data_IF_738491624544
#
_entry.id   IF_738491624544
#
_cell.length_a   1.000
_cell.length_b   1.000
_cell.length_c   1.000
_cell.angle_alpha   90.00
_cell.angle_beta   90.00
_cell.angle_gamma   90.00
#
_symmetry.space_group_name_H-M   'P 1'
#
loop_
_entity.id
_entity.type
_entity.pdbx_description
1 polymer ?
#
# COMPACT_ATOMS: atom_id res chain seq x y z
N UNK A 1 -15.06 3.13 4.77
CA UNK A 1 -14.10 2.62 5.35
C UNK A 1 -12.78 3.41 6.20
N UNK A 2 -12.76 2.86 7.46
CA UNK A 2 -11.53 3.59 8.68
C UNK A 2 -10.42 3.22 8.21
N UNK A 3 -9.72 1.97 7.38
CA UNK A 3 -8.64 1.51 6.89
C UNK A 3 -9.00 1.50 5.13
N UNK A 4 -7.87 1.98 4.66
CA UNK A 4 -7.43 1.88 3.36
C UNK A 4 -5.87 1.29 3.21
N UNK A 5 -5.05 1.11 1.68
CA UNK A 5 -4.03 0.44 1.15
C UNK A 5 -3.44 1.94 0.70
N UNK A 6 -2.23 1.71 0.84
CA UNK A 6 -1.31 2.21 -0.29
C UNK A 6 -0.06 1.31 -0.63
N UNK A 7 -0.10 1.27 -2.34
CA UNK A 7 0.76 0.36 -2.61
C UNK A 7 2.13 1.90 -3.74
N UNK A 8 3.12 1.03 -3.26
CA UNK A 8 4.41 1.99 -3.57
C UNK A 8 5.18 0.98 -4.56
N UNK A 9 5.68 1.52 -5.37
CA UNK A 9 6.76 0.92 -6.37
C UNK A 9 7.85 1.76 -7.19
N UNK A 10 8.74 1.26 -7.46
CA UNK A 10 9.55 1.85 -8.44
C UNK A 10 9.12 2.39 -9.58
N UNK A 11 7.86 1.29 -10.34
CA UNK A 11 7.24 1.57 -11.52
C UNK A 11 6.28 1.82 -11.34
N UNK A 12 5.43 3.40 -12.55
CA UNK A 12 4.31 3.60 -11.87
C UNK A 12 3.00 2.12 -12.55
N UNK A 13 3.69 1.44 -13.25
CA UNK A 13 2.50 0.23 -13.88
C UNK A 13 1.97 -1.08 -12.98
N UNK A 14 3.00 -1.02 -11.61
CA UNK A 14 2.84 -2.42 -11.03
C UNK A 14 1.76 -1.85 -9.94
N UNK A 15 1.88 -0.81 -9.14
CA UNK A 15 0.59 -0.25 -8.29
C UNK A 15 -0.81 -0.06 -8.95
N UNK A 16 -0.63 0.56 -10.30
CA UNK A 16 -2.19 0.91 -11.18
C UNK A 16 -2.42 -0.49 -12.28
N UNK A 17 -1.56 -1.85 -11.96
CA UNK A 17 -2.01 -2.84 -12.34
C UNK A 17 -2.97 -3.30 -11.26
N UNK A 18 -2.32 -3.81 -10.35
CA UNK A 18 -2.38 -4.00 -8.87
C UNK A 18 -3.94 -3.54 -8.43
N UNK A 19 -4.05 -2.23 -8.37
CA UNK A 19 -4.80 -1.76 -8.08
C UNK A 19 -6.33 -1.70 -8.76
N UNK A 20 -6.25 -1.87 -10.69
CA UNK A 20 -6.83 -2.67 -11.15
C UNK A 20 -7.82 -4.32 -10.71
N UNK A 21 -6.45 -5.02 -10.47
CA UNK A 21 -6.52 -6.17 -10.33
C UNK A 21 -7.76 -6.30 -8.86
N UNK A 22 -7.33 -5.83 -8.12
CA UNK A 22 -8.08 -5.71 -7.05
C UNK A 22 -9.62 -5.24 -6.85
N UNK A 23 -9.49 -4.22 -8.24
CA UNK A 23 -11.04 -3.62 -8.18
C UNK A 23 -11.82 -4.46 -8.66
N UNK A 24 -11.62 -5.64 -8.84
CA UNK A 24 -12.36 -7.08 -9.70
C UNK A 24 -13.18 -7.22 -8.20
N UNK A 25 -12.48 -7.54 -7.26
CA UNK A 25 -13.04 -8.11 -5.95
C UNK A 25 -13.38 -7.23 -4.70
N UNK A 26 -12.44 -6.04 -4.77
CA UNK A 26 -12.59 -5.19 -3.53
C UNK A 26 -13.05 -3.90 -3.57
N UNK A 27 -14.08 -3.44 -4.75
CA UNK A 27 -14.37 -2.16 -4.86
C UNK A 27 -14.60 -1.14 -4.32
N UNK A 28 -14.54 -1.83 -2.36
CA UNK A 28 -15.24 -0.47 -1.89
C UNK A 28 -13.75 -0.42 -1.30
N UNK A 29 -12.33 -0.49 -1.34
CA UNK A 29 -11.43 -0.40 -0.39
C UNK A 29 -10.92 0.79 -1.06
N UNK A 30 -10.51 1.84 -0.18
CA UNK A 30 -9.83 3.06 -1.17
C UNK A 30 -8.50 2.59 -0.67
N UNK A 31 -7.78 2.55 -1.99
CA UNK A 31 -6.21 2.05 -2.80
C UNK A 31 -6.26 3.73 -3.21
N UNK A 32 -4.65 4.42 -3.35
CA UNK A 32 -3.88 4.89 -3.69
C UNK A 32 -2.48 4.51 -3.97
N UNK A 33 -1.77 5.23 -4.92
CA UNK A 33 -0.42 4.77 -5.99
C UNK A 33 0.45 5.41 -5.58
N UNK A 34 1.78 5.25 -5.39
CA UNK A 34 3.12 5.90 -5.42
C UNK A 34 3.79 5.19 -6.26
N UNK A 35 4.02 5.45 -7.46
CA UNK A 35 5.19 4.68 -8.30
C UNK A 35 5.71 5.51 -9.26
N UNK A 36 7.15 4.95 -9.06
CA UNK A 36 8.32 6.35 -10.42
C UNK A 36 8.45 7.31 -9.33
N UNK A 37 9.64 8.10 -10.37
CA UNK A 37 9.74 9.43 -10.19
C UNK A 37 8.84 10.50 -11.19
N UNK A 38 8.78 11.62 -10.76
CA UNK A 38 8.08 12.51 -11.31
C UNK A 38 8.11 13.11 -13.22
N UNK A 39 9.43 12.57 -13.25
CA UNK A 39 9.78 12.53 -14.63
C UNK A 39 9.16 11.15 -15.25
N UNK A 40 8.84 10.19 -14.83
CA UNK A 40 7.88 8.97 -14.95
C UNK A 40 9.42 8.06 -15.36
N UNK A 41 10.58 8.02 -14.51
CA UNK A 41 11.48 7.20 -14.33
C UNK A 41 11.42 6.32 -13.01
N UNK A 42 12.06 5.10 -13.22
CA UNK A 42 11.97 4.27 -12.59
C UNK A 42 12.91 4.85 -11.11
N UNK A 43 11.78 4.82 -9.98
CA UNK A 43 12.67 4.88 -8.96
C UNK A 43 11.51 5.62 -7.87
N UNK A 44 11.17 5.77 -6.69
CA UNK A 44 10.57 5.71 -5.71
C UNK A 44 10.67 7.96 -5.36
N UNK A 45 9.77 8.62 -4.61
CA UNK A 45 9.81 9.61 -4.95
C UNK A 45 8.81 9.78 -3.30
N UNK A 46 9.21 10.65 -2.05
CA UNK A 46 9.18 10.85 -1.17
C UNK A 46 7.63 11.76 -1.12
N UNK A 47 7.73 12.47 -1.91
CA UNK A 47 6.59 13.27 -2.36
C UNK A 47 5.47 12.77 -2.79
N UNK A 48 5.80 12.35 -3.71
CA UNK A 48 4.64 10.81 -4.22
C UNK A 48 4.06 10.19 -3.46
N UNK A 49 5.09 9.52 -2.58
CA UNK A 49 4.41 9.04 -1.41
C UNK A 49 3.57 9.71 -0.36
N UNK A 50 3.94 10.75 -0.21
CA UNK A 50 3.14 11.43 1.03
C UNK A 50 1.87 12.10 0.85
N UNK A 51 2.15 12.53 -0.90
CA UNK A 51 0.42 12.97 -1.29
C UNK A 51 -0.07 11.46 -1.75
N UNK A 52 0.81 10.42 -2.06
CA UNK A 52 -1.02 9.08 -1.74
C UNK A 52 -1.00 8.88 -0.47
N UNK A 53 -0.36 9.74 0.77
CA UNK A 53 -1.17 8.83 2.00
C UNK A 53 -2.27 9.77 2.43
N UNK A 54 -2.14 11.29 2.00
CA UNK A 54 -2.91 12.22 2.24
C UNK A 54 -4.15 12.06 1.11
N UNK A 55 -3.74 11.89 -0.02
CA UNK A 55 -5.11 11.65 -1.17
C UNK A 55 -6.33 10.69 -0.52
N UNK A 56 -5.19 9.32 0.30
CA UNK A 56 -6.39 8.36 0.67
C UNK A 56 -7.39 8.59 1.54
N UNK A 57 -8.70 8.46 1.15
CA UNK A 57 -9.65 8.70 2.37
C UNK A 57 -9.70 8.48 2.97
N UNK A 58 -8.72 7.24 4.03
CA UNK A 58 -8.75 6.56 5.09
C UNK A 58 -7.78 6.82 6.03
N UNK A 59 -7.86 6.86 7.65
CA UNK A 59 -7.52 7.76 8.49
C UNK A 59 -6.09 6.19 8.82
N UNK A 60 -6.30 5.26 8.54
CA UNK A 60 -5.42 4.06 9.50
C UNK A 60 -5.40 3.34 7.67
N UNK A 61 -3.56 3.07 7.09
CA UNK A 61 -3.74 2.71 6.16
C UNK A 61 -2.52 1.45 6.33
N UNK A 62 -3.07 0.10 5.20
CA UNK A 62 -1.90 -0.45 5.11
C UNK A 62 -1.19 -0.55 3.71
N UNK A 63 -0.01 -0.37 4.36
CA UNK A 63 1.32 -0.09 3.12
C UNK A 63 2.44 -1.32 2.84
N UNK A 64 2.40 -1.40 1.06
CA UNK A 64 2.82 -2.20 0.95
C UNK A 64 3.94 -1.75 -0.66
N UNK A 65 4.88 -2.61 -0.37
CA UNK A 65 6.10 -2.23 -1.34
C UNK A 65 6.78 -3.06 -1.67
N UNK A 66 7.50 -2.97 -3.21
CA UNK A 66 8.66 -3.67 -3.71
C UNK A 66 9.69 -3.91 -3.10
N UNK A 67 10.43 -3.09 -3.30
CA UNK A 67 12.15 -3.02 -3.00
C UNK A 67 12.66 -2.33 -1.94
N UNK A 68 13.64 -2.56 -1.29
CA UNK A 68 13.97 -2.11 -0.05
C UNK A 68 14.35 -0.60 0.23
N UNK A 69 14.61 -0.24 -1.44
CA UNK A 69 14.68 1.52 -1.02
C UNK A 69 13.43 2.39 -0.96
N UNK A 70 12.55 1.75 -1.68
CA UNK A 70 10.45 1.96 -1.74
C UNK A 70 10.37 2.41 -0.29
N UNK A 71 10.79 1.00 0.63
CA UNK A 71 10.46 1.24 2.33
C UNK A 71 11.19 2.43 2.93
N UNK A 72 12.81 3.14 2.65
CA UNK A 72 13.56 4.04 3.49
C UNK A 72 12.26 5.26 2.74
N UNK A 73 11.72 5.10 2.14
CA UNK A 73 11.25 6.76 1.27
C UNK A 73 9.84 6.62 2.03
N UNK A 74 9.04 5.46 1.71
CA UNK A 74 7.60 5.45 2.94
C UNK A 74 7.79 4.93 4.46
N UNK A 75 8.85 4.66 5.13
CA UNK A 75 9.56 4.93 6.56
C UNK A 75 9.25 6.77 6.51
N UNK A 76 10.43 7.31 5.76
CA UNK A 76 10.50 8.77 5.83
C UNK A 76 8.97 9.52 5.46
N UNK A 77 8.00 9.01 5.05
CA UNK A 77 6.58 9.53 4.71
C UNK A 77 5.95 9.19 5.86
N UNK A 78 5.68 7.98 6.70
CA UNK A 78 5.12 7.61 7.77
C UNK A 78 5.39 8.28 8.96
N UNK A 79 6.72 9.19 8.99
CA UNK A 79 7.20 9.94 10.27
C UNK A 79 6.31 11.24 9.90
N UNK A 80 5.92 11.71 8.90
CA UNK A 80 5.30 13.39 8.34
C UNK A 80 4.19 13.26 8.36
N UNK A 81 3.62 12.32 8.21
CA UNK A 81 1.87 12.25 8.27
C UNK A 81 1.19 12.35 9.82
N UNK A 82 0.27 12.25 10.19
CA UNK A 82 -0.50 12.53 10.91
C UNK A 82 -1.45 10.95 11.10
N UNK A 83 -1.73 10.13 9.77
CA UNK A 83 -2.42 9.26 9.48
C UNK A 83 -1.84 7.61 10.17
N UNK A 84 -2.33 6.73 10.43
CA UNK A 84 -2.09 5.62 10.97
C UNK A 84 -1.43 4.57 9.98
N UNK A 85 0.16 4.67 10.00
CA UNK A 85 0.21 3.94 8.35
C UNK A 85 1.21 2.38 9.28
N UNK A 86 0.64 1.28 8.67
CA UNK A 86 1.10 0.40 9.18
C UNK A 86 1.82 -0.58 7.88
N UNK A 87 3.41 -0.73 8.12
CA UNK A 87 4.40 -0.97 7.17
C UNK A 87 4.01 -2.80 6.95
N UNK A 88 3.74 -3.23 5.82
CA UNK A 88 4.43 -4.83 5.61
C UNK A 88 5.37 -5.62 5.38
N UNK A 89 6.17 -6.09 5.59
CA UNK A 89 7.64 -6.74 5.26
C UNK A 89 7.20 -7.75 4.50
N UNK A 90 6.23 -7.75 3.44
CA UNK A 90 5.63 -8.87 2.63
C UNK A 90 5.63 -8.67 1.36
N UNK A 91 5.05 -9.75 0.80
CA UNK A 91 5.35 -9.81 -0.89
C UNK A 91 4.23 -8.80 -1.60
N UNK A 92 4.64 -8.04 -1.80
CA UNK A 92 3.32 -6.73 -2.73
C UNK A 92 2.51 -7.26 -3.08
N UNK A 93 2.54 -8.12 -4.41
CA UNK A 93 1.42 -7.92 -5.07
C UNK A 93 0.50 -9.08 -3.97
N UNK A 94 0.94 -10.34 -3.49
CA UNK A 94 0.32 -11.06 -3.19
C UNK A 94 -0.77 -10.82 -2.02
N UNK A 95 -0.04 -9.61 -0.55
CA UNK A 95 -0.44 -9.08 0.24
C UNK A 95 -1.28 -8.12 -0.06
N UNK A 96 -1.40 -7.18 -0.55
CA UNK A 96 -2.10 -5.50 -1.28
C UNK A 96 -3.15 -6.39 -1.77
N UNK A 97 -3.26 -7.84 -2.55
CA UNK A 97 -4.86 -8.39 -2.72
C UNK A 97 -5.45 -9.08 -1.98
N UNK A 98 -4.49 -9.36 -0.93
CA UNK A 98 -5.30 -10.26 0.57
C UNK A 98 -5.76 -9.43 1.28
N UNK A 99 -5.22 -8.31 1.89
CA UNK A 99 -5.38 -7.24 2.39
C UNK A 99 -7.03 -6.53 1.96
N UNK A 100 -6.99 -6.63 0.82
CA UNK A 100 -8.01 -5.51 0.20
C UNK A 100 -9.28 -6.51 0.07
N UNK A 101 -8.84 -8.16 -0.06
CA UNK A 101 -9.74 -8.82 -0.26
C UNK A 101 -10.68 -8.61 1.22
N UNK A 102 -9.97 -9.13 2.21
CA UNK A 102 -10.03 -9.25 3.84
C UNK A 102 -10.89 -7.77 3.96
N UNK A 103 -10.30 -6.69 3.70
CA UNK A 103 -11.16 -5.65 4.27
C UNK A 103 -12.23 -5.45 3.49
N UNK A 104 -12.58 -5.58 2.19
CA UNK A 104 -13.88 -5.78 1.40
C UNK A 104 -14.98 -6.73 2.34
N UNK A 105 -14.12 -7.77 2.74
CA UNK A 105 -15.44 -8.60 3.23
C UNK A 105 -15.56 -8.15 4.86
N UNK A 106 -14.78 -6.92 5.51
CA UNK A 106 -15.05 -6.69 6.68
C UNK A 106 -14.31 -7.42 7.92
N UNK A 107 -13.14 -7.96 7.75
CA UNK A 107 -12.51 -8.70 8.36
C UNK A 107 -11.39 -7.98 9.61
N UNK A 108 -11.77 -8.42 10.49
CA UNK A 108 -10.66 -7.70 11.82
C UNK A 108 -9.43 -7.56 11.40
N UNK A 109 -8.59 -7.04 12.22
CA UNK A 109 -7.29 -6.23 11.56
C UNK A 109 -6.62 -7.68 12.34
N UNK A 110 -7.24 -8.35 13.31
CA UNK A 110 -5.98 -9.66 13.77
C UNK A 110 -5.85 -10.12 12.61
N UNK A 111 -6.98 -11.13 11.68
CA UNK A 111 -6.90 -12.42 10.84
C UNK A 111 -6.32 -11.68 9.94
N UNK A 112 -6.27 -10.27 9.35
CA UNK A 112 -5.21 -9.61 8.21
C UNK A 112 -3.62 -9.93 8.98
N UNK A 113 -3.74 -9.14 9.37
CA UNK A 113 -2.60 -9.83 10.04
C UNK A 113 -1.85 -10.69 10.32
N UNK A 114 -2.37 -11.63 10.54
CA UNK A 114 -2.50 -13.31 10.24
C UNK A 114 -2.10 -13.84 9.31
N UNK A 115 -3.00 -13.23 8.34
CA UNK A 115 -2.94 -14.05 6.80
C UNK A 115 -1.58 -13.53 6.32
N UNK A 116 -1.22 -11.69 6.35
CA UNK A 116 -0.33 -11.11 5.76
C UNK A 116 0.82 -11.87 6.58
N UNK A 117 1.27 -12.65 7.74
CA UNK A 117 2.39 -13.30 8.40
C UNK A 117 2.67 -14.18 7.44
N UNK A 118 2.32 -14.96 6.83
CA UNK A 118 2.43 -16.07 6.40
C UNK A 118 3.01 -15.42 4.77
N UNK A 119 3.31 -14.18 4.25
CA UNK A 119 3.32 -14.09 3.31
C UNK A 119 4.57 -13.18 3.40
N UNK A 120 5.24 -13.01 4.32
CA UNK A 120 6.59 -12.19 4.98
C UNK A 120 7.88 -12.76 4.36
N UNK A 121 8.39 -11.87 3.40
CA UNK A 121 9.35 -12.09 2.82
C UNK A 121 10.94 -11.73 3.42
N UNK A 122 10.95 -11.04 3.87
CA UNK A 122 11.97 -10.07 4.84
C UNK A 122 12.40 -9.99 6.26
#
# INVERSE_FOLDING_TARGET
MSRGVILVSHTKEIPEGLQRLIGEVAKNVPITTAGGLEDGGIGTSMERISQAIEENPAEELLAFYDLGSAKMNLEMAIEMTTKKVTLFDTAMVESAYTACALLAADAAEEEIEKQLAELKIK
#
